data_IF_235481156565
#
_entry.id   IF_235481156565
#
_cell.length_a   1.000
_cell.length_b   1.000
_cell.length_c   1.000
_cell.angle_alpha   90.00
_cell.angle_beta   90.00
_cell.angle_gamma   90.00
#
_symmetry.space_group_name_H-M   'P 1'
#
loop_
_entity.id
_entity.type
_entity.pdbx_description
1 polymer ?
#
# COMPACT_ATOMS: atom_id res chain seq x y z
N UNK A 1 -4.12 -15.90 18.35
CA UNK A 1 -5.15 -15.29 17.85
C UNK A 1 -6.36 -16.23 16.89
N UNK A 2 -7.11 -17.20 17.64
CA UNK A 2 -7.81 -17.64 16.85
C UNK A 2 -8.95 -16.59 16.70
N UNK A 3 -9.82 -17.06 15.75
CA UNK A 3 -11.10 -16.35 15.58
C UNK A 3 -12.15 -17.78 15.39
N UNK A 4 -13.02 -17.51 16.64
CA UNK A 4 -14.19 -17.84 16.16
C UNK A 4 -14.85 -18.26 14.73
N UNK A 5 -15.04 -19.37 14.10
CA UNK A 5 -15.91 -19.67 12.35
C UNK A 5 -17.00 -18.47 12.76
N UNK A 6 -17.87 -18.48 13.74
CA UNK A 6 -19.13 -17.44 13.31
C UNK A 6 -18.59 -16.17 13.06
N UNK A 7 -17.29 -15.78 14.11
CA UNK A 7 -16.96 -14.09 14.15
C UNK A 7 -16.44 -13.72 12.50
N UNK A 8 -16.73 -14.76 11.59
CA UNK A 8 -16.59 -14.36 10.23
C UNK A 8 -17.77 -14.41 9.29
N UNK A 9 -18.01 -13.35 9.08
CA UNK A 9 -19.55 -12.70 8.12
C UNK A 9 -18.63 -12.46 6.65
N UNK A 10 -19.93 -12.85 5.77
CA UNK A 10 -20.40 -12.86 3.83
C UNK A 10 -20.54 -11.36 4.13
N UNK A 11 -20.01 -10.50 3.17
CA UNK A 11 -20.44 -9.17 2.91
C UNK A 11 -20.15 -9.11 1.44
N UNK A 12 -21.40 -8.41 0.85
CA UNK A 12 -21.79 -8.24 -0.72
C UNK A 12 -21.27 -6.66 -0.58
N UNK A 13 -20.08 -6.73 -1.41
CA UNK A 13 -19.31 -5.35 -1.12
C UNK A 13 -20.22 -4.34 -2.30
N UNK A 14 -21.30 -4.79 -3.16
CA UNK A 14 -21.78 -3.76 -3.80
C UNK A 14 -22.72 -2.88 -3.36
N UNK A 15 -22.97 -3.81 -2.05
CA UNK A 15 -24.42 -2.93 -0.90
C UNK A 15 -23.41 -1.81 -0.29
N UNK A 16 -21.84 -2.33 -0.10
CA UNK A 16 -21.40 -1.62 1.35
C UNK A 16 -19.81 -0.94 0.76
N UNK A 17 -21.20 0.68 0.67
CA UNK A 17 -19.83 1.49 -0.50
C UNK A 17 -18.39 1.57 0.62
N UNK A 18 -18.34 1.70 2.23
CA UNK A 18 -17.26 1.05 2.64
C UNK A 18 -16.09 -0.04 2.35
N UNK A 19 -16.83 -1.12 1.83
CA UNK A 19 -15.66 -2.03 1.14
C UNK A 19 -15.11 -1.51 -0.02
N UNK A 20 -15.79 -1.75 -1.02
CA UNK A 20 -15.93 -0.75 -2.05
C UNK A 20 -14.99 0.60 -2.25
N UNK A 21 -14.93 1.91 -1.42
CA UNK A 21 -13.80 2.35 -0.37
C UNK A 21 -12.37 1.94 -0.26
N UNK A 22 -12.59 0.50 0.16
CA UNK A 22 -11.30 0.12 0.69
C UNK A 22 -10.71 -0.86 -0.16
N UNK A 23 -11.48 -1.17 -1.65
CA UNK A 23 -11.06 -2.09 -2.65
C UNK A 23 -10.35 -1.12 -3.34
N UNK A 24 -10.88 0.12 -3.47
CA UNK A 24 -10.12 1.25 -4.70
C UNK A 24 -8.81 1.44 -3.99
N UNK A 25 -8.56 1.51 -2.65
CA UNK A 25 -7.19 1.58 -1.90
C UNK A 25 -6.09 0.93 -1.90
N UNK A 26 -7.01 -0.29 -1.46
CA UNK A 26 -6.17 -1.75 -1.74
C UNK A 26 -5.59 -1.73 -3.10
N UNK A 27 -6.53 -1.80 -4.38
CA UNK A 27 -6.18 -2.28 -5.39
C UNK A 27 -5.29 -0.94 -6.26
N UNK A 28 -5.23 0.48 -5.93
CA UNK A 28 -4.49 1.58 -6.27
C UNK A 28 -2.86 1.01 -5.72
N UNK A 29 -2.58 0.39 -4.21
CA UNK A 29 -1.37 0.31 -3.45
C UNK A 29 -1.16 -1.07 -4.62
N UNK A 30 -1.76 -2.02 -4.89
CA UNK A 30 -1.17 -3.05 -5.44
C UNK A 30 -0.89 -2.74 -6.46
N UNK A 31 -1.45 -1.96 -7.40
CA UNK A 31 -0.93 -1.30 -9.06
C UNK A 31 0.26 -0.72 -9.18
N UNK A 32 0.56 0.11 -7.86
CA UNK A 32 2.09 1.10 -7.38
C UNK A 32 2.88 -0.24 -7.22
N UNK A 33 2.79 -1.32 -6.59
CA UNK A 33 3.78 -2.14 -5.63
C UNK A 33 4.34 -3.53 -6.99
N UNK A 34 3.14 -3.46 -7.88
CA UNK A 34 3.21 -4.41 -9.09
C UNK A 34 4.13 -3.89 -10.49
N UNK A 35 4.15 -2.50 -9.93
CA UNK A 35 4.77 -1.63 -11.02
C UNK A 35 4.43 -1.02 -12.53
N UNK A 36 2.79 -1.87 -12.48
CA UNK A 36 1.74 -1.48 -13.49
C UNK A 36 1.78 -0.28 -14.09
N UNK A 37 1.71 0.75 -13.67
CA UNK A 37 2.04 1.98 -13.09
C UNK A 37 3.21 2.80 -14.39
N UNK A 38 3.97 1.76 -15.03
CA UNK A 38 4.87 1.89 -15.55
C UNK A 38 4.52 0.65 -16.96
N UNK A 39 3.41 0.01 -16.95
CA UNK A 39 2.78 -0.36 -18.23
C UNK A 39 2.83 0.59 -19.43
N UNK A 40 3.50 -0.13 -20.75
CA UNK A 40 2.89 0.51 -21.73
C UNK A 40 2.22 -0.09 -22.78
N UNK A 41 1.65 0.44 -23.39
CA UNK A 41 1.03 -0.39 -24.87
C UNK A 41 2.27 -0.50 -25.60
N UNK A 42 2.91 -2.21 -26.62
CA UNK A 42 3.80 -2.43 -27.53
C UNK A 42 3.80 -0.92 -28.48
N UNK A 43 4.77 -0.39 -28.71
CA UNK A 43 4.84 0.60 -29.51
C UNK A 43 4.41 1.73 -29.18
N UNK A 44 3.46 1.76 -28.05
CA UNK A 44 2.98 2.74 -27.87
C UNK A 44 3.78 3.84 -26.87
N UNK A 45 4.30 5.65 -27.37
CA UNK A 45 5.11 6.52 -26.59
C UNK A 45 4.70 6.96 -24.78
N UNK A 46 2.73 6.73 -24.77
CA UNK A 46 2.68 7.07 -24.08
C UNK A 46 1.71 5.92 -23.33
N UNK A 47 1.69 5.90 -22.02
CA UNK A 47 0.52 5.01 -21.20
C UNK A 47 -0.94 5.09 -21.59
N UNK A 48 -1.64 4.42 -21.57
CA UNK A 48 -3.13 4.12 -21.53
C UNK A 48 -3.74 5.05 -21.09
N UNK A 49 -4.96 5.72 -21.29
CA UNK A 49 -5.92 6.68 -20.30
C UNK A 49 -6.13 5.76 -19.29
N UNK A 50 -6.32 4.82 -19.32
CA UNK A 50 -6.88 3.61 -17.57
C UNK A 50 -5.91 4.03 -16.81
N UNK A 51 -4.45 3.89 -17.12
CA UNK A 51 -3.30 3.38 -16.23
C UNK A 51 -2.64 4.47 -16.17
N UNK A 52 -3.42 5.72 -16.53
CA UNK A 52 -3.02 7.41 -16.27
C UNK A 52 -3.83 7.55 -15.15
N UNK A 53 -5.28 7.36 -15.49
CA UNK A 53 -6.48 7.59 -14.33
C UNK A 53 -6.07 6.31 -13.08
N UNK A 54 -5.58 5.27 -12.85
CA UNK A 54 -5.22 4.47 -11.96
C UNK A 54 -3.81 5.16 -11.40
N UNK A 55 -2.87 5.61 -11.78
CA UNK A 55 -2.76 6.79 -11.24
C UNK A 55 -2.51 7.92 -10.44
N UNK A 56 -3.36 8.75 -10.89
CA UNK A 56 -3.82 9.77 -10.44
C UNK A 56 -4.64 9.37 -9.53
N UNK A 57 -5.62 8.40 -8.87
CA UNK A 57 -6.02 7.79 -8.03
C UNK A 57 -4.84 7.31 -6.51
N UNK A 58 -4.14 6.57 -7.47
CA UNK A 58 -3.29 6.53 -6.19
C UNK A 58 -2.15 7.66 -5.68
N UNK A 59 -1.80 8.86 -6.44
CA UNK A 59 -1.40 10.05 -6.03
C UNK A 59 -2.37 10.47 -4.97
N UNK A 60 -3.74 10.95 -5.46
CA UNK A 60 -4.63 11.25 -4.24
C UNK A 60 -4.60 10.66 -3.04
N UNK A 61 -4.65 9.03 -3.19
CA UNK A 61 -4.64 8.20 -2.06
C UNK A 61 -3.01 7.92 -1.10
N UNK A 62 -1.90 8.89 -2.22
CA UNK A 62 -0.70 8.64 -1.08
C UNK A 62 -0.53 9.92 -0.98
N UNK A 63 -1.19 11.21 -1.32
CA UNK A 63 -0.77 12.52 -0.52
C UNK A 63 -1.80 12.54 0.81
N UNK A 64 -3.13 11.67 0.93
CA UNK A 64 -3.34 11.76 2.11
C UNK A 64 -2.46 10.52 3.24
N UNK A 65 -2.20 9.49 2.70
CA UNK A 65 -0.83 8.68 3.84
C UNK A 65 -0.15 9.46 3.64
N UNK A 66 0.85 10.28 2.96
CA UNK A 66 1.31 11.73 3.55
C UNK A 66 1.19 12.92 4.77
N UNK A 67 -0.28 13.27 4.56
CA UNK A 67 -0.48 13.73 5.98
C UNK A 67 -0.17 13.18 7.49
N UNK A 68 -0.59 11.64 6.89
CA UNK A 68 -0.62 11.21 8.33
C UNK A 68 0.80 10.18 8.98
N UNK A 69 1.53 9.79 7.82
CA UNK A 69 2.99 9.39 7.71
C UNK A 69 3.81 10.39 6.86
N UNK A 70 4.14 11.47 7.38
CA UNK A 70 5.88 12.21 6.66
C UNK A 70 6.66 11.14 6.26
N UNK A 71 7.10 11.65 5.57
CA UNK A 71 7.92 10.48 4.34
C UNK A 71 7.67 9.09 4.62
N UNK A 72 6.61 9.08 4.19
CA UNK A 72 5.95 7.83 3.60
C UNK A 72 6.87 6.96 2.44
N UNK A 73 7.29 5.68 2.62
CA UNK A 73 7.72 4.91 1.60
C UNK A 73 6.93 3.65 1.41
N UNK A 74 6.42 3.78 0.09
CA UNK A 74 5.49 2.71 -0.38
C UNK A 74 6.02 1.50 -0.27
N UNK A 75 7.68 1.53 -0.89
CA UNK A 75 8.59 0.28 -1.04
C UNK A 75 8.76 -0.53 0.04
N UNK A 76 8.28 0.10 1.37
CA UNK A 76 8.42 -0.94 2.59
C UNK A 76 6.97 -1.29 3.74
N UNK A 77 7.34 -2.22 4.21
CA UNK A 77 6.20 -2.13 5.52
C UNK A 77 6.31 -0.92 6.34
N UNK A 78 4.88 -1.17 6.34
CA UNK A 78 4.77 0.43 7.71
C UNK A 78 5.62 -0.12 8.85
N UNK A 79 7.18 0.15 9.52
CA UNK A 79 7.48 0.13 10.43
C UNK A 79 6.83 0.38 12.10
N UNK A 80 7.22 -0.40 12.92
CA UNK A 80 6.29 -0.78 14.27
C UNK A 80 7.49 0.05 15.28
N UNK A 81 8.14 1.56 14.90
CA UNK A 81 9.43 1.98 16.16
C UNK A 81 8.62 2.03 17.54
N UNK A 82 7.74 2.17 18.12
CA UNK A 82 7.28 1.89 19.43
C UNK A 82 6.82 0.40 19.98
N UNK A 83 7.25 -0.63 19.12
CA UNK A 83 6.87 -1.93 18.95
C UNK A 83 4.97 -2.17 18.74
N UNK A 84 4.87 -3.27 19.86
CA UNK A 84 3.51 -4.13 19.50
C UNK A 84 2.42 -3.01 19.35
N UNK A 85 2.29 -1.81 20.60
CA UNK A 85 0.97 -0.73 20.64
C UNK A 85 0.99 0.01 18.63
N UNK A 86 1.71 -0.17 18.22
CA UNK A 86 1.82 0.65 17.32
C UNK A 86 0.52 0.02 15.95
N UNK A 87 0.42 -1.15 16.27
CA UNK A 87 -0.13 -2.16 15.64
C UNK A 87 -1.84 -1.60 15.56
N UNK A 88 -1.94 -1.09 16.81
CA UNK A 88 -3.44 -0.25 16.90
C UNK A 88 -3.43 1.22 16.66
N UNK A 89 -2.07 1.76 17.39
CA UNK A 89 -2.64 3.39 17.32
C UNK A 89 -2.18 3.93 15.90
N UNK A 90 -1.53 3.25 15.11
CA UNK A 90 -1.35 3.87 13.57
C UNK A 90 -2.36 4.02 13.41
N UNK A 91 -2.70 4.98 12.66
CA UNK A 91 -4.19 5.28 11.82
C UNK A 91 -4.16 5.02 10.54
N UNK A 92 -2.74 4.58 10.02
CA UNK A 92 -2.52 3.94 8.62
C UNK A 92 -1.94 3.26 8.84
N UNK A 93 -1.79 1.49 7.92
CA UNK A 93 -0.38 0.95 8.10
C UNK A 93 -0.37 0.07 6.42
N UNK A 94 0.74 -0.17 6.13
CA UNK A 94 0.23 -0.81 4.78
C UNK A 94 1.31 -2.44 4.88
N UNK A 95 1.17 -2.92 4.50
CA UNK A 95 1.94 -4.24 4.23
C UNK A 95 2.80 -4.51 2.58
N UNK A 96 3.81 -4.58 2.64
CA UNK A 96 4.59 -4.93 1.18
C UNK A 96 4.48 -6.62 1.08
N UNK A 97 3.75 -6.39 -0.08
CA UNK A 97 3.07 -7.94 -0.54
C UNK A 97 4.41 -7.93 -1.72
N UNK A 98 5.56 -8.94 -1.25
CA UNK A 98 6.64 -9.17 -2.62
C UNK A 98 6.34 -11.27 -1.86
N UNK A 99 6.60 -11.54 -3.50
CA UNK A 99 7.18 -13.00 -3.49
C UNK A 99 7.87 -13.55 -2.46
N UNK A 100 7.98 -14.72 -2.31
CA UNK A 100 9.73 -15.46 -1.26
C UNK A 100 11.02 -15.07 -1.61
N UNK A 101 10.91 -15.12 -3.13
CA UNK A 101 12.03 -14.67 -3.91
C UNK A 101 12.31 -13.75 -4.15
N UNK A 102 11.73 -12.36 -3.92
CA UNK A 102 12.01 -11.27 -4.25
C UNK A 102 13.60 -10.25 -3.57
N UNK A 103 14.20 -10.28 -4.56
CA UNK A 103 15.60 -9.62 -3.83
C UNK A 103 15.02 -7.88 -3.69
N UNK A 104 15.69 -7.90 -2.34
CA UNK A 104 15.51 -6.62 -1.37
C UNK A 104 16.44 -5.37 -1.51
N UNK A 105 16.81 -4.46 -2.80
CA UNK A 105 17.61 -3.46 -2.47
C UNK A 105 17.38 -3.20 -0.94
N UNK A 106 18.14 -3.32 -0.23
CA UNK A 106 18.37 -2.55 0.88
C UNK A 106 18.51 -1.17 1.30
N UNK A 107 17.57 -0.50 1.63
CA UNK A 107 18.02 1.36 2.18
C UNK A 107 18.75 1.11 3.41
N UNK A 108 19.69 1.11 3.17
CA UNK A 108 20.52 1.78 4.33
C UNK A 108 19.78 2.22 5.79
N UNK A 109 19.91 1.52 6.68
CA UNK A 109 19.95 2.17 8.40
C UNK A 109 20.79 3.43 8.08
N UNK A 110 20.50 4.47 7.90
CA UNK A 110 21.56 5.31 8.80
C UNK A 110 21.91 4.96 10.11
N UNK A 111 22.96 4.98 10.64
CA UNK A 111 23.44 4.09 11.76
C UNK A 111 23.89 5.64 12.05
N UNK A 112 23.53 6.00 13.20
CA UNK A 112 24.18 7.27 13.96
C UNK A 112 25.81 7.04 13.99
N UNK A 113 26.47 8.12 13.45
CA UNK A 113 27.63 8.45 13.64
C UNK A 113 27.49 8.93 14.99
N UNK A 114 27.75 8.64 15.99
CA UNK A 114 28.09 9.07 17.49
C UNK A 114 29.76 9.07 17.37
N UNK A 115 30.53 10.66 18.06
CA UNK A 115 31.93 11.00 17.49
C UNK A 115 32.76 10.50 17.94
#
# INVERSE_FOLDING_TARGET
>A
MRFEQDAIAEIDSERHILAQCLDVVLGSNRFRLSDRHLDKPPGARVRGTRTRAKKSVYQHIHRCIRTIHPRFNIGVSTGRPNGRRDRGDHPYRHRLIAPRDSTRDGMVSNEEKTP
#
